data_IF_985617024081
#
_entry.id   IF_985617024081
#
_cell.length_a   1.000
_cell.length_b   1.000
_cell.length_c   1.000
_cell.angle_alpha   90.00
_cell.angle_beta   90.00
_cell.angle_gamma   90.00
#
_symmetry.space_group_name_H-M   'P 1'
#
loop_
_entity.id
_entity.type
_entity.pdbx_description
1 polymer ?
#
# COMPACT_ATOMS: atom_id res chain seq x y z
N UNK A 1 7.43 -5.94 -26.35
CA UNK A 1 5.50 -5.31 -26.17
C UNK A 1 5.15 -4.12 -26.50
N UNK A 2 4.12 -3.49 -26.72
CA UNK A 2 3.91 -2.51 -27.73
C UNK A 2 3.89 -0.97 -26.84
N UNK A 3 4.36 -0.26 -27.64
CA UNK A 3 4.23 1.41 -26.88
C UNK A 3 2.83 1.47 -26.99
N UNK A 4 2.14 2.54 -25.88
CA UNK A 4 0.28 3.17 -26.38
C UNK A 4 1.07 4.77 -26.87
N UNK A 5 0.55 5.17 -27.70
CA UNK A 5 0.34 5.99 -28.30
C UNK A 5 -0.47 6.60 -27.67
N UNK A 6 0.03 8.18 -27.11
CA UNK A 6 -1.23 8.86 -26.39
C UNK A 6 -0.74 10.61 -26.84
N UNK A 7 -1.22 10.71 -27.91
CA UNK A 7 -1.09 11.68 -28.96
C UNK A 7 0.24 11.28 -29.48
N UNK A 8 0.86 12.72 -29.01
CA UNK A 8 2.62 12.73 -29.41
C UNK A 8 3.51 12.14 -28.97
N UNK A 9 3.02 11.05 -27.60
CA UNK A 9 4.01 10.57 -26.31
C UNK A 9 3.98 9.13 -26.59
N UNK A 10 4.81 8.21 -26.52
CA UNK A 10 4.79 6.74 -26.70
C UNK A 10 4.94 6.68 -25.44
N UNK A 11 4.32 5.60 -24.63
CA UNK A 11 4.49 5.27 -23.29
C UNK A 11 4.44 3.61 -23.03
N UNK A 12 5.60 3.08 -22.49
CA UNK A 12 5.53 1.64 -22.35
C UNK A 12 4.54 0.88 -21.85
N UNK A 13 4.04 0.21 -22.13
CA UNK A 13 2.63 -0.89 -21.23
C UNK A 13 2.94 -1.06 -19.86
N UNK A 14 4.28 -1.31 -19.31
CA UNK A 14 4.76 -1.13 -18.18
C UNK A 14 4.60 0.01 -17.25
N UNK A 15 5.28 1.01 -17.77
CA UNK A 15 5.22 2.57 -17.08
C UNK A 15 3.24 2.65 -16.70
N UNK A 16 2.46 2.45 -17.74
CA UNK A 16 0.99 2.81 -17.35
C UNK A 16 0.70 1.86 -16.33
N UNK A 17 0.85 0.37 -16.17
CA UNK A 17 0.58 -0.17 -15.25
C UNK A 17 1.16 0.14 -13.92
N UNK A 18 2.38 0.93 -13.95
CA UNK A 18 3.00 1.27 -12.80
C UNK A 18 2.43 2.54 -12.58
N UNK A 19 2.00 3.52 -13.03
CA UNK A 19 1.29 4.70 -12.84
C UNK A 19 -0.52 3.89 -12.31
N UNK A 20 -1.02 3.53 -13.11
CA UNK A 20 -2.45 2.58 -12.56
C UNK A 20 -2.47 2.14 -11.29
N UNK A 21 -1.26 1.44 -10.88
CA UNK A 21 -1.23 0.73 -10.02
C UNK A 21 -1.05 1.51 -8.93
N UNK A 22 -0.17 2.72 -9.01
CA UNK A 22 0.29 3.49 -7.79
C UNK A 22 -0.79 4.62 -7.55
N UNK A 23 -1.71 5.18 -8.86
CA UNK A 23 -2.72 6.05 -8.41
C UNK A 23 -4.08 5.17 -7.25
N UNK A 24 -4.07 3.54 -7.59
CA UNK A 24 -5.02 2.61 -6.93
C UNK A 24 -4.76 2.61 -5.55
N UNK A 25 -3.38 2.31 -5.48
CA UNK A 25 -2.10 2.24 -4.21
C UNK A 25 -2.58 3.78 -2.91
N UNK A 26 -2.62 5.13 -3.73
CA UNK A 26 -2.43 6.47 -3.53
C UNK A 26 -4.19 6.17 -2.74
N UNK A 27 -5.08 6.02 -3.57
CA UNK A 27 -6.46 5.93 -3.53
C UNK A 27 -6.97 5.27 -2.11
N UNK A 28 -5.89 4.25 -1.74
CA UNK A 28 -6.90 2.77 -0.94
C UNK A 28 -6.66 3.61 0.49
N UNK A 29 -5.35 4.72 0.67
CA UNK A 29 -5.09 5.43 1.92
C UNK A 29 -6.19 6.15 2.93
N UNK A 30 -7.15 6.87 2.06
CA UNK A 30 -8.09 7.08 2.00
C UNK A 30 -9.44 6.59 2.21
N UNK A 31 -9.57 5.33 2.05
CA UNK A 31 -10.49 4.51 2.37
C UNK A 31 -10.54 3.76 3.66
N UNK A 32 -11.31 2.76 4.18
CA UNK A 32 -11.66 2.35 4.74
C UNK A 32 -10.94 0.80 4.76
N UNK A 33 -9.39 0.81 5.75
CA UNK A 33 -8.19 -0.23 5.81
C UNK A 33 -8.67 -1.01 7.06
N UNK A 34 -9.55 -0.70 8.44
CA UNK A 34 -9.70 -1.47 9.88
C UNK A 34 -11.23 -1.16 9.66
N UNK A 35 -11.92 -2.45 9.93
CA UNK A 35 -13.33 -2.01 10.93
C UNK A 35 -12.81 -2.56 12.03
N UNK A 36 -13.51 -2.17 13.06
CA UNK A 36 -13.90 -2.66 14.50
C UNK A 36 -15.24 -2.59 14.53
N UNK A 37 -15.97 -3.93 14.91
CA UNK A 37 -17.47 -4.35 15.09
C UNK A 37 -17.13 -4.32 16.28
N UNK A 38 -18.12 -3.85 17.29
CA UNK A 38 -18.53 -3.93 19.11
C UNK A 38 -19.72 -4.57 18.90
N UNK A 39 -19.93 -5.50 19.87
CA UNK A 39 -20.77 -6.11 20.44
C UNK A 39 -21.98 -5.49 20.91
N UNK A 40 -21.33 -4.14 21.83
CA UNK A 40 -21.85 -3.17 22.34
C UNK A 40 -22.22 -1.66 22.37
N UNK A 41 -21.20 -1.34 21.03
CA UNK A 41 -21.14 -0.06 20.43
C UNK A 41 -21.09 0.03 19.43
N UNK A 42 -21.40 1.64 18.33
CA UNK A 42 -21.02 1.43 17.48
C UNK A 42 -19.75 0.84 16.68
N UNK A 43 -20.12 0.23 15.45
CA UNK A 43 -19.29 0.17 14.68
C UNK A 43 -18.43 1.14 14.04
N UNK A 44 -17.11 0.87 13.96
CA UNK A 44 -15.94 1.87 13.39
C UNK A 44 -15.23 1.23 12.34
N UNK A 45 -15.16 2.65 11.13
CA UNK A 45 -14.56 1.87 10.40
C UNK A 45 -12.80 3.20 10.17
N UNK A 46 -11.67 2.79 10.44
CA UNK A 46 -10.53 3.69 10.24
C UNK A 46 -10.13 3.23 8.68
N UNK A 47 -10.26 4.97 8.03
CA UNK A 47 -9.39 4.84 6.62
C UNK A 47 -7.35 4.21 7.29
N UNK A 48 -6.55 4.16 6.16
CA UNK A 48 -5.34 3.97 6.15
C UNK A 48 -4.36 4.79 6.74
N UNK A 49 -4.98 6.37 6.62
CA UNK A 49 -4.74 7.74 7.33
C UNK A 49 -5.01 8.01 8.76
N UNK A 50 -5.93 7.41 8.91
CA UNK A 50 -6.67 7.34 10.58
C UNK A 50 -5.35 6.31 10.91
N UNK A 51 -5.20 5.15 10.75
CA UNK A 51 -4.59 4.20 11.51
C UNK A 51 -2.63 4.74 11.56
N UNK A 52 -2.34 5.45 10.28
CA UNK A 52 -1.37 5.60 10.20
C UNK A 52 -1.21 7.08 11.36
N UNK A 53 -1.78 7.83 12.11
CA UNK A 53 -1.91 9.19 12.79
C UNK A 53 -2.14 8.47 13.95
N UNK A 54 -2.90 7.38 14.47
CA UNK A 54 -3.53 6.94 15.39
C UNK A 54 -5.10 7.46 16.17
N UNK A 55 -5.99 6.95 15.95
CA UNK A 55 -7.02 7.29 16.61
C UNK A 55 -7.36 7.56 17.73
N UNK A 56 -6.13 7.21 18.75
CA UNK A 56 -6.01 7.54 20.25
C UNK A 56 -4.89 7.75 20.53
N UNK A 57 -4.61 9.12 21.16
CA UNK A 57 -2.97 9.55 22.00
C UNK A 57 -2.40 8.65 22.80
N UNK A 58 -3.41 7.75 23.30
CA UNK A 58 -2.79 7.08 24.51
C UNK A 58 -2.83 5.01 24.28
N UNK A 59 -3.13 4.67 22.60
CA UNK A 59 -2.94 3.70 21.84
C UNK A 59 -1.41 3.36 21.89
N UNK A 60 -0.64 2.46 22.09
CA UNK A 60 0.52 2.19 21.81
C UNK A 60 0.40 1.41 20.43
N UNK A 61 0.44 1.73 19.09
CA UNK A 61 0.31 0.99 17.62
C UNK A 61 1.75 0.72 17.45
N UNK A 62 1.67 -1.08 16.92
CA UNK A 62 2.70 -1.84 16.38
C UNK A 62 3.40 -0.84 15.44
N UNK A 63 4.57 -1.54 14.84
CA UNK A 63 4.99 -0.75 13.41
C UNK A 63 4.04 -0.94 11.87
N UNK A 64 3.68 -2.10 12.58
CA UNK A 64 2.43 -2.14 11.02
C UNK A 64 1.33 -1.34 10.95
N UNK A 65 1.00 -0.09 11.92
CA UNK A 65 0.27 0.44 11.15
C UNK A 65 1.12 1.32 10.72
N UNK A 66 2.22 1.56 10.47
CA UNK A 66 2.83 2.45 9.29
C UNK A 66 3.11 1.86 7.75
N UNK A 67 2.56 0.53 7.61
CA UNK A 67 2.52 -0.07 6.75
C UNK A 67 1.99 0.74 5.10
N UNK A 68 0.63 1.29 5.63
CA UNK A 68 -0.37 2.15 5.00
C UNK A 68 0.34 3.68 3.84
N UNK A 69 1.12 3.93 5.11
CA UNK A 69 2.03 4.90 4.59
C UNK A 69 3.11 4.68 3.91
N UNK A 70 3.75 3.74 3.91
CA UNK A 70 5.07 3.16 2.77
C UNK A 70 4.64 2.30 2.03
N UNK A 71 3.43 1.94 1.34
CA UNK A 71 2.45 1.06 0.39
C UNK A 71 2.30 3.10 -0.07
N UNK A 72 1.57 4.08 0.24
CA UNK A 72 1.45 5.13 -0.72
C UNK A 72 2.86 5.80 -0.78
N UNK A 73 3.53 6.43 0.31
CA UNK A 73 5.26 6.53 -0.27
C UNK A 73 5.69 5.54 -1.86
N UNK A 74 5.86 4.11 -1.59
CA UNK A 74 6.39 3.92 -2.16
C UNK A 74 5.51 4.11 -3.76
N UNK A 75 4.65 3.53 -3.84
CA UNK A 75 3.37 4.13 -4.84
C UNK A 75 3.83 5.13 -5.58
N UNK A 76 4.00 6.63 -4.64
CA UNK A 76 3.94 7.41 -5.17
C UNK A 76 5.27 8.13 -5.87
N UNK A 77 6.63 7.38 -4.97
CA UNK A 77 7.93 7.30 -5.80
C UNK A 77 7.90 6.66 -7.32
N UNK A 78 7.17 5.01 -6.99
CA UNK A 78 7.43 4.42 -8.21
C UNK A 78 6.46 5.24 -9.32
N UNK A 79 4.83 6.24 -9.34
CA UNK A 79 4.61 6.83 -10.24
C UNK A 79 5.03 8.18 -10.55
N UNK A 80 6.45 8.78 -9.80
CA UNK A 80 7.08 10.23 -10.07
C UNK A 80 8.12 9.51 -11.30
N UNK A 81 8.45 8.28 -10.62
CA UNK A 81 9.79 7.90 -11.37
C UNK A 81 9.26 7.12 -13.07
N UNK A 82 7.82 6.82 -13.17
CA UNK A 82 7.47 6.76 -14.67
C UNK A 82 7.03 7.64 -15.02
N UNK A 83 6.94 8.76 -14.49
CA UNK A 83 6.64 9.96 -15.37
C UNK A 83 7.80 10.91 -15.69
N UNK A 84 8.50 10.95 -15.05
CA UNK A 84 9.75 11.67 -15.07
C UNK A 84 10.69 11.43 -16.60
N UNK A 85 10.43 10.26 -17.15
CA UNK A 85 11.42 9.81 -18.66
C UNK A 85 10.23 10.45 -19.78
N UNK A 86 9.22 10.77 -19.46
CA UNK A 86 8.40 11.23 -20.22
C UNK A 86 8.76 12.66 -20.75
N UNK A 87 9.34 13.65 -20.00
CA UNK A 87 9.61 14.89 -20.17
C UNK A 87 11.23 15.36 -20.01
N UNK A 88 12.02 14.39 -19.58
CA UNK A 88 13.62 14.65 -19.26
C UNK A 88 14.46 13.18 -19.95
N UNK A 89 15.40 13.72 -20.36
CA UNK A 89 16.26 12.89 -20.97
C UNK A 89 17.39 12.33 -19.09
N UNK A 90 17.25 10.69 -19.33
CA UNK A 90 17.64 9.96 -18.07
C UNK A 90 18.84 9.77 -18.38
N UNK A 91 20.00 10.81 -17.57
CA UNK A 91 21.37 10.34 -17.10
C UNK A 91 21.95 8.66 -17.12
N UNK A 92 21.07 8.22 -16.39
CA UNK A 92 20.82 6.76 -15.86
C UNK A 92 20.67 5.73 -17.20
N UNK A 93 21.19 5.14 -16.92
CA UNK A 93 20.86 3.96 -17.08
C UNK A 93 19.76 3.04 -17.30
N UNK A 94 18.93 2.61 -18.27
CA UNK A 94 17.43 2.49 -18.64
C UNK A 94 16.98 1.09 -17.56
N UNK A 95 17.88 0.03 -17.77
CA UNK A 95 17.91 -1.22 -17.01
C UNK A 95 17.79 -0.91 -15.48
N UNK A 96 18.96 -0.56 -15.34
CA UNK A 96 18.92 0.44 -14.00
C UNK A 96 17.98 0.88 -13.01
N UNK A 97 17.40 2.19 -13.84
CA UNK A 97 16.28 2.78 -13.62
C UNK A 97 15.06 1.97 -13.04
N UNK A 98 14.75 1.38 -14.41
CA UNK A 98 13.52 0.48 -14.32
C UNK A 98 13.78 -1.00 -12.81
N UNK A 99 14.92 -1.44 -12.83
CA UNK A 99 15.15 -2.20 -11.91
C UNK A 99 14.84 -1.31 -10.35
N UNK A 100 14.96 -0.38 -10.24
CA UNK A 100 14.81 0.79 -8.56
C UNK A 100 13.58 0.57 -8.75
N UNK A 101 12.51 1.02 -9.78
CA UNK A 101 11.10 1.18 -10.12
C UNK A 101 10.87 -0.37 -9.51
N UNK A 102 11.36 -1.47 -10.05
CA UNK A 102 10.68 -2.81 -9.27
C UNK A 102 11.34 -2.92 -7.64
N UNK A 103 12.04 -2.59 -7.65
CA UNK A 103 12.54 -2.89 -6.01
C UNK A 103 11.51 -1.69 -4.77
N UNK A 104 11.41 -0.62 -5.04
CA UNK A 104 10.44 0.38 -4.98
C UNK A 104 8.78 -0.31 -4.81
N UNK A 105 8.21 -0.58 -6.18
CA UNK A 105 6.71 -1.59 -6.13
C UNK A 105 6.87 -2.99 -5.14
N UNK A 106 8.41 -3.38 -5.54
CA UNK A 106 8.45 -4.93 -4.19
C UNK A 106 8.20 -4.43 -2.88
N UNK A 107 8.77 -3.26 -2.38
CA UNK A 107 8.53 -2.61 -1.03
C UNK A 107 7.14 -2.45 -0.46
N UNK A 108 6.36 -2.29 -1.69
CA UNK A 108 5.43 -1.35 -1.34
C UNK A 108 4.17 -3.01 -1.64
N UNK A 109 4.69 -3.96 -2.01
CA UNK A 109 3.80 -5.15 -1.56
C UNK A 109 4.34 -5.74 -0.32
N UNK A 110 5.33 -6.11 -0.16
CA UNK A 110 5.74 -6.33 1.37
C UNK A 110 4.57 -6.02 2.22
N UNK A 111 5.23 -4.31 2.45
CA UNK A 111 4.24 -3.71 3.57
C UNK A 111 2.96 -3.98 3.69
N UNK A 112 2.18 -4.28 2.42
CA UNK A 112 0.85 -4.40 1.76
C UNK A 112 0.58 -6.09 2.46
N UNK A 113 1.34 -6.70 2.19
CA UNK A 113 1.18 -8.33 2.91
C UNK A 113 1.27 -8.12 4.18
N UNK A 114 2.40 -7.62 5.08
CA UNK A 114 2.46 -7.65 6.49
C UNK A 114 1.42 -7.36 7.09
N UNK A 115 0.78 -5.51 6.66
CA UNK A 115 -0.63 -5.10 7.24
C UNK A 115 -2.05 -6.38 6.99
N UNK A 116 -1.85 -7.16 5.73
CA UNK A 116 -3.22 -7.85 5.82
C UNK A 116 -2.69 -9.08 6.87
N UNK A 117 -1.46 -9.77 6.82
CA UNK A 117 -1.38 -10.47 7.89
C UNK A 117 -1.07 -10.27 9.29
N UNK A 118 -1.48 -8.81 9.45
CA UNK A 118 -0.70 -8.62 11.03
C UNK A 118 -1.97 -7.49 11.38
N UNK A 119 -2.54 -6.76 10.52
CA UNK A 119 -3.37 -5.47 10.69
C UNK A 119 -4.87 -5.66 11.33
N UNK A 120 -5.58 -7.15 11.05
CA UNK A 120 -6.68 -7.51 11.38
C UNK A 120 -6.43 -8.14 12.56
N UNK A 121 -6.68 -7.55 13.75
CA UNK A 121 -6.45 -8.33 14.94
C UNK A 121 -5.42 -7.73 16.01
N UNK A 122 -4.98 -8.22 17.04
CA UNK A 122 -4.04 -7.80 18.26
C UNK A 122 -3.03 -7.52 17.46
N UNK A 123 -2.40 -7.88 16.01
CA UNK A 123 -0.99 -7.78 15.54
C UNK A 123 -1.06 -6.39 15.32
N UNK A 124 -1.81 -5.06 15.03
CA UNK A 124 -1.77 -4.00 15.23
C UNK A 124 -1.63 -2.66 16.64
N UNK A 125 -1.78 -3.13 17.81
CA UNK A 125 -1.30 -2.99 18.83
C UNK A 125 0.08 -3.41 19.48
N UNK A 126 0.44 -2.78 20.57
CA UNK A 126 1.90 -3.30 21.34
C UNK A 126 1.42 -2.10 22.46
N UNK A 127 2.64 -3.34 23.13
CA UNK A 127 2.71 -2.55 24.88
C UNK A 127 1.63 -3.66 25.40
N UNK A 128 0.87 -2.91 26.57
CA UNK A 128 -0.01 -3.54 27.50
C UNK A 128 -1.38 -2.96 26.48
N UNK A 129 -1.86 -2.16 25.82
CA UNK A 129 -2.80 -2.60 25.17
C UNK A 129 -2.73 -3.38 24.07
N UNK A 130 -1.65 -4.66 23.58
CA UNK A 130 -2.02 -5.19 22.90
C UNK A 130 -2.45 -6.35 23.18
N UNK A 131 -2.33 -6.68 24.98
CA UNK A 131 -2.94 -7.88 25.16
C UNK A 131 -4.49 -7.54 26.10
N UNK A 132 -4.79 -6.25 25.83
CA UNK A 132 -6.27 -6.16 26.42
C UNK A 132 -6.78 -6.22 25.58
N UNK A 133 -6.39 -5.69 23.88
CA UNK A 133 -7.37 -6.16 22.68
C UNK A 133 -7.08 -7.32 22.26
N UNK A 134 -6.38 -8.29 22.46
CA UNK A 134 -6.45 -9.62 22.69
C UNK A 134 -7.07 -10.32 23.09
N UNK A 135 -7.22 -9.97 24.39
CA UNK A 135 -8.33 -10.61 25.45
C UNK A 135 -9.76 -10.07 24.88
N UNK A 136 -9.79 -9.04 24.51
CA UNK A 136 -11.56 -8.83 23.80
C UNK A 136 -11.63 -9.24 22.57
N UNK A 137 -10.66 -9.69 21.89
CA UNK A 137 -10.56 -10.64 20.45
C UNK A 137 -11.28 -11.90 20.64
N UNK A 138 -9.82 -12.71 21.26
CA UNK A 138 -9.81 -13.48 21.48
C UNK A 138 -10.50 -14.67 22.61
N UNK A 139 -10.73 -13.57 23.69
CA UNK A 139 -11.66 -14.33 25.23
C UNK A 139 -12.85 -13.69 24.99
N UNK A 140 -13.17 -12.53 25.19
CA UNK A 140 -14.77 -11.83 25.38
C UNK A 140 -15.65 -12.10 24.40
N UNK A 141 -14.69 -12.50 22.94
CA UNK A 141 -15.56 -11.84 21.58
C UNK A 141 -15.92 -10.88 21.50
N UNK A 142 -16.23 -9.65 22.56
CA UNK A 142 -16.47 -8.45 22.60
C UNK A 142 -16.51 -7.56 21.22
N UNK A 143 -15.03 -7.60 20.51
CA UNK A 143 -14.62 -6.66 19.60
C UNK A 143 -14.22 -7.68 18.31
N UNK A 144 -14.63 -7.52 17.26
CA UNK A 144 -14.20 -8.27 16.20
C UNK A 144 -13.32 -7.46 15.10
N UNK A 145 -12.59 -7.48 14.94
CA UNK A 145 -12.11 -6.63 14.15
C UNK A 145 -11.38 -7.12 12.36
N UNK A 146 -11.60 -7.08 11.22
CA UNK A 146 -11.90 -6.81 9.91
C UNK A 146 -10.90 -5.95 8.92
N UNK A 147 -10.40 -6.19 7.99
CA UNK A 147 -9.50 -5.63 7.51
C UNK A 147 -10.98 -5.01 5.99
N UNK A 148 -10.55 -3.91 5.78
CA UNK A 148 -11.48 -2.74 4.93
C UNK A 148 -11.41 -3.13 3.70
N UNK A 149 -11.46 -2.51 2.43
CA UNK A 149 -11.76 -2.52 1.40
C UNK A 149 -10.19 -1.99 0.40
N UNK A 150 -9.80 -0.90 1.48
CA UNK A 150 -8.48 0.37 1.67
C UNK A 150 -7.49 -0.76 1.69
N UNK A 151 -7.29 -1.70 2.66
CA UNK A 151 -6.14 -3.04 2.51
C UNK A 151 -6.06 -3.82 1.60
N UNK A 152 -6.95 -4.00 0.79
CA UNK A 152 -6.86 -4.98 -0.16
C UNK A 152 -6.47 -3.60 -1.77
N UNK A 153 -7.30 -3.08 -1.85
CA UNK A 153 -6.63 -2.22 -2.99
C UNK A 153 -5.88 -1.45 -2.98
N UNK A 154 -4.77 -1.28 -1.77
CA UNK A 154 -3.21 -1.21 -1.83
C UNK A 154 -2.31 -2.21 -1.98
N UNK A 155 -2.68 -3.60 -1.97
CA UNK A 155 -1.99 -4.65 -2.31
C UNK A 155 -2.48 -4.89 -3.74
N UNK A 156 -3.82 -4.82 -4.43
CA UNK A 156 -3.93 -4.54 -5.64
C UNK A 156 -3.19 -3.79 -6.32
N UNK A 157 -3.73 -2.61 -5.96
CA UNK A 157 -2.38 -1.12 -6.80
C UNK A 157 -0.95 -1.66 -6.75
N UNK A 158 -0.42 -2.28 -5.39
CA UNK A 158 1.16 -2.31 -5.37
C UNK A 158 1.41 -3.83 -6.09
N UNK A 159 0.72 -4.37 -6.19
CA UNK A 159 0.81 -5.52 -7.41
C UNK A 159 0.54 -5.33 -8.56
N UNK A 160 -0.25 -4.44 -9.40
CA UNK A 160 -0.43 -4.21 -10.26
C UNK A 160 0.97 -3.13 -10.73
N UNK A 161 1.49 -2.51 -9.67
CA UNK A 161 2.62 -1.34 -9.95
C UNK A 161 3.77 -2.37 -10.20
N UNK A 162 4.22 -3.37 -8.98
CA UNK A 162 4.84 -4.56 -9.52
C UNK A 162 5.66 -5.12 -10.92
N UNK A 163 3.79 -5.45 -11.26
CA UNK A 163 3.79 -6.52 -12.48
C UNK A 163 4.45 -5.18 -13.84
N UNK A 164 3.66 -4.00 -13.67
CA UNK A 164 4.41 -3.05 -14.29
C UNK A 164 5.76 -3.06 -14.96
N UNK A 165 6.29 -2.70 -13.42
CA UNK A 165 7.84 -2.59 -13.01
C UNK A 165 8.25 -3.76 -13.96
N UNK A 166 8.12 -4.46 -13.70
CA UNK A 166 8.68 -5.95 -14.26
C UNK A 166 9.06 -6.17 -15.45
N UNK A 167 7.55 -5.54 -16.31
CA UNK A 167 7.84 -5.61 -17.84
C UNK A 167 8.85 -4.12 -17.96
N UNK A 168 8.99 -3.70 -17.63
CA UNK A 168 9.41 -2.64 -17.70
C UNK A 168 11.39 -3.07 -18.17
N UNK A 169 11.32 -4.19 -16.98
CA UNK A 169 12.90 -4.34 -16.51
C UNK A 169 12.81 -5.36 -17.87
N UNK A 170 12.10 -5.83 -18.28
CA UNK A 170 12.31 -7.22 -18.53
C UNK A 170 12.65 -6.20 -20.55
N UNK A 171 11.80 -5.50 -20.90
CA UNK A 171 12.24 -4.64 -22.13
C UNK A 171 13.36 -3.93 -22.50
N UNK A 172 14.11 -3.61 -21.35
CA UNK A 172 15.83 -3.14 -21.34
C UNK A 172 16.44 -4.40 -21.22
N UNK A 173 16.36 -5.65 -21.38
CA UNK A 173 17.27 -6.80 -21.06
C UNK A 173 17.68 -7.32 -21.94
#
# INVERSE_FOLDING_TARGET
MGNIKLGNLEVPLGSILVFVGAVVALISLFLGYVNFDYTVLEDVTYSGMEVVTGWNDNIELSFVHFAPIIVAIAALIGMIMVIIPLFAKLKVDAKIYNIIIAVVMAVAVIFAIVFIAMGAGSGLFAGEWAEDYKFMIETTKTLTMSLGVGAYLGLIGAIVGLVGAGLNVKENL
#
